data_IF_793007099363
#
_entry.id   IF_793007099363
#
_cell.length_a   1.000
_cell.length_b   1.000
_cell.length_c   1.000
_cell.angle_alpha   90.00
_cell.angle_beta   90.00
_cell.angle_gamma   90.00
#
_symmetry.space_group_name_H-M   'P 1'
#
loop_
_entity.id
_entity.type
_entity.pdbx_description
1 polymer ?
2 non-polymer ?
3 non-polymer ?
4 water ?
#
# COMPACT_ATOMS: atom_id res chain seq x y z
N UNK A 21 22.61 7.88 15.26
CA UNK A 21 21.58 7.24 14.36
C UNK A 21 20.45 6.65 15.23
N UNK A 22 19.77 5.59 14.76
CA UNK A 22 18.60 4.99 15.45
C UNK A 22 19.07 3.81 16.29
N UNK A 23 18.84 3.86 17.59
CA UNK A 23 19.21 2.80 18.56
C UNK A 23 17.97 2.06 19.05
N UNK A 24 16.78 2.67 18.96
CA UNK A 24 15.51 2.11 19.48
C UNK A 24 14.34 2.60 18.63
N UNK A 25 13.56 1.68 18.06
CA UNK A 25 12.37 2.01 17.20
C UNK A 25 11.10 1.46 17.87
N UNK A 26 10.10 2.32 18.07
CA UNK A 26 8.70 1.89 18.37
C UNK A 26 8.09 1.34 17.06
N UNK A 27 7.62 0.08 17.09
CA UNK A 27 6.82 -0.59 16.02
C UNK A 27 5.33 -0.35 16.31
N UNK A 28 4.78 0.76 15.79
CA UNK A 28 3.39 1.22 15.99
C UNK A 28 2.49 0.55 14.95
N UNK A 29 2.40 -0.78 14.98
CA UNK A 29 1.57 -1.60 14.07
C UNK A 29 1.49 -3.01 14.68
N UNK A 30 1.18 -4.01 13.86
CA UNK A 30 0.82 -5.38 14.31
C UNK A 30 0.91 -6.35 13.12
N UNK A 31 0.60 -7.62 13.36
CA UNK A 31 0.53 -8.64 12.29
C UNK A 31 1.86 -8.80 11.59
N UNK A 32 1.82 -9.05 10.28
CA UNK A 32 2.98 -9.43 9.47
C UNK A 32 3.89 -8.20 9.31
N UNK A 33 3.33 -6.99 9.24
CA UNK A 33 4.16 -5.78 8.96
C UNK A 33 5.02 -5.45 10.20
N UNK A 34 4.47 -5.60 11.40
CA UNK A 34 5.22 -5.40 12.67
C UNK A 34 6.39 -6.39 12.74
N UNK A 35 6.21 -7.63 12.30
CA UNK A 35 7.30 -8.65 12.25
C UNK A 35 8.33 -8.29 11.17
N UNK A 36 7.88 -7.86 10.00
CA UNK A 36 8.74 -7.42 8.88
C UNK A 36 9.68 -6.32 9.39
N UNK A 37 9.12 -5.38 10.13
CA UNK A 37 9.87 -4.23 10.72
C UNK A 37 10.83 -4.75 11.79
N UNK A 38 10.37 -5.62 12.69
CA UNK A 38 11.23 -6.20 13.75
C UNK A 38 12.45 -6.85 13.10
N UNK A 39 12.22 -7.71 12.11
CA UNK A 39 13.28 -8.43 11.35
C UNK A 39 14.32 -7.43 10.81
N UNK A 40 13.85 -6.32 10.23
CA UNK A 40 14.72 -5.27 9.66
C UNK A 40 15.57 -4.68 10.80
N UNK A 41 14.89 -4.33 11.90
CA UNK A 41 15.50 -3.64 13.06
C UNK A 41 16.62 -4.54 13.61
N UNK A 42 16.30 -5.81 13.87
CA UNK A 42 17.23 -6.81 14.44
C UNK A 42 18.45 -6.96 13.54
N UNK A 43 18.23 -7.04 12.23
CA UNK A 43 19.33 -7.17 11.23
C UNK A 43 20.29 -5.99 11.35
N UNK A 44 19.80 -4.79 11.74
CA UNK A 44 20.60 -3.54 11.83
C UNK A 44 21.08 -3.31 13.27
N UNK A 45 20.66 -4.16 14.21
CA UNK A 45 21.03 -4.04 15.63
C UNK A 45 20.27 -2.90 16.30
N UNK A 46 19.08 -2.59 15.81
CA UNK A 46 18.19 -1.52 16.37
C UNK A 46 17.25 -2.19 17.37
N UNK A 47 17.20 -1.63 18.59
CA UNK A 47 16.37 -2.18 19.69
C UNK A 47 14.91 -1.91 19.36
N UNK A 48 14.04 -2.89 19.58
CA UNK A 48 12.62 -2.87 19.21
C UNK A 48 11.75 -2.73 20.46
N UNK A 49 10.85 -1.74 20.44
CA UNK A 49 9.66 -1.61 21.34
C UNK A 49 8.42 -2.01 20.55
N UNK A 50 7.70 -3.05 20.95
CA UNK A 50 6.43 -3.46 20.32
C UNK A 50 5.27 -2.93 21.17
N UNK A 51 4.59 -1.91 20.67
CA UNK A 51 3.30 -1.42 21.24
C UNK A 51 2.20 -2.29 20.65
N UNK A 52 1.33 -2.79 21.51
CA UNK A 52 0.36 -3.85 21.19
C UNK A 52 -0.93 -3.58 21.95
N UNK A 53 -2.06 -4.09 21.44
CA UNK A 53 -3.35 -4.14 22.14
C UNK A 53 -3.33 -5.34 23.09
N UNK A 54 -4.29 -5.38 24.01
CA UNK A 54 -4.66 -6.54 24.87
C UNK A 54 -4.70 -7.83 24.04
N UNK A 55 -5.35 -7.79 22.87
CA UNK A 55 -5.64 -8.99 22.04
C UNK A 55 -4.42 -9.42 21.22
N UNK A 56 -3.33 -8.65 21.26
CA UNK A 56 -2.12 -8.88 20.43
C UNK A 56 -0.91 -9.18 21.32
N UNK A 57 -1.12 -9.62 22.57
CA UNK A 57 -0.03 -10.03 23.51
C UNK A 57 0.76 -11.21 22.92
N UNK A 58 0.09 -12.06 22.13
CA UNK A 58 0.61 -13.36 21.65
C UNK A 58 1.14 -13.25 20.20
N UNK A 59 1.28 -12.04 19.65
CA UNK A 59 1.83 -11.85 18.27
C UNK A 59 3.29 -12.27 18.25
N UNK A 60 3.75 -12.87 17.14
CA UNK A 60 5.14 -13.34 16.95
C UNK A 60 6.11 -12.18 17.27
N UNK A 61 5.91 -11.03 16.60
CA UNK A 61 6.82 -9.87 16.69
C UNK A 61 6.88 -9.36 18.13
N UNK A 62 5.77 -9.47 18.87
CA UNK A 62 5.67 -8.98 20.28
C UNK A 62 6.54 -9.85 21.17
N UNK A 63 6.50 -11.18 20.98
CA UNK A 63 7.26 -12.17 21.80
C UNK A 63 8.76 -12.05 21.49
N UNK A 64 9.12 -11.62 20.27
CA UNK A 64 10.52 -11.48 19.78
C UNK A 64 11.10 -10.09 20.12
N UNK A 65 10.25 -9.13 20.53
CA UNK A 65 10.62 -7.72 20.76
C UNK A 65 11.55 -7.57 21.97
N UNK A 66 12.29 -6.47 22.06
CA UNK A 66 13.23 -6.18 23.17
C UNK A 66 12.42 -5.68 24.37
N UNK A 67 11.50 -4.74 24.14
CA UNK A 67 10.52 -4.22 25.12
C UNK A 67 9.11 -4.34 24.52
N UNK A 68 8.10 -4.57 25.38
CA UNK A 68 6.65 -4.61 25.02
C UNK A 68 5.88 -3.66 25.94
N UNK A 69 4.81 -3.05 25.40
CA UNK A 69 3.93 -2.08 26.11
C UNK A 69 2.50 -2.20 25.55
N UNK A 70 1.57 -2.64 26.40
CA UNK A 70 0.11 -2.60 26.13
C UNK A 70 -0.32 -1.12 26.04
N UNK A 71 -0.77 -0.65 24.87
CA UNK A 71 -1.21 0.76 24.65
C UNK A 71 -2.75 0.86 24.66
N UNK A 72 -3.46 -0.22 24.95
CA UNK A 72 -4.89 -0.15 25.29
C UNK A 72 -5.70 -1.36 24.84
N UNK A 73 -7.03 -1.33 25.05
CA UNK A 73 -7.89 -2.49 24.79
C UNK A 73 -7.98 -2.81 23.29
N UNK A 74 -8.58 -3.97 22.96
CA UNK A 74 -8.55 -4.63 21.63
C UNK A 74 -8.94 -3.67 20.50
N UNK A 75 -10.06 -2.90 20.59
CA UNK A 75 -10.43 -2.02 19.50
C UNK A 75 -9.24 -1.16 19.08
N UNK A 76 -9.03 -1.02 17.78
CA UNK A 76 -7.92 -0.25 17.16
C UNK A 76 -8.01 1.23 17.54
N UNK A 77 -9.23 1.72 17.78
CA UNK A 77 -9.54 3.13 18.13
C UNK A 77 -8.90 3.49 19.47
N UNK A 78 -8.89 2.56 20.44
CA UNK A 78 -8.31 2.78 21.79
C UNK A 78 -6.96 2.06 21.92
N UNK A 79 -6.33 1.66 20.82
CA UNK A 79 -5.00 0.99 20.81
C UNK A 79 -4.13 1.58 19.70
N UNK A 80 -4.23 1.05 18.47
CA UNK A 80 -3.27 1.35 17.36
C UNK A 80 -3.54 2.72 16.76
N UNK A 81 -4.62 3.40 17.16
CA UNK A 81 -4.98 4.78 16.74
C UNK A 81 -4.87 5.73 17.95
N UNK A 82 -4.30 5.24 19.06
CA UNK A 82 -4.16 5.96 20.35
C UNK A 82 -2.88 6.80 20.30
N UNK A 83 -2.95 7.96 19.65
CA UNK A 83 -1.81 8.88 19.38
C UNK A 83 -1.07 9.18 20.69
N UNK A 84 -1.75 9.56 21.79
CA UNK A 84 -1.08 9.81 23.07
C UNK A 84 -0.33 8.60 23.64
N UNK A 85 -0.95 7.42 23.64
CA UNK A 85 -0.42 6.20 24.30
C UNK A 85 0.88 5.77 23.60
N UNK A 86 0.95 5.90 22.28
CA UNK A 86 2.12 5.51 21.45
C UNK A 86 3.28 6.48 21.74
N UNK A 87 3.01 7.79 21.67
CA UNK A 87 4.02 8.86 21.95
C UNK A 87 4.58 8.63 23.36
N UNK A 88 3.67 8.45 24.33
CA UNK A 88 3.96 8.14 25.75
C UNK A 88 4.91 6.95 25.86
N UNK A 89 4.63 5.88 25.09
CA UNK A 89 5.43 4.64 25.03
C UNK A 89 6.83 4.93 24.47
N UNK A 90 6.94 5.88 23.53
CA UNK A 90 8.23 6.34 22.99
C UNK A 90 9.01 7.08 24.07
N UNK A 91 8.35 7.99 24.81
CA UNK A 91 8.99 8.85 25.84
C UNK A 91 9.66 7.96 26.90
N UNK A 92 8.95 6.91 27.35
CA UNK A 92 9.29 6.10 28.55
C UNK A 92 10.47 5.18 28.24
N UNK A 93 10.52 4.61 27.05
CA UNK A 93 11.58 3.65 26.61
C UNK A 93 12.78 4.44 26.06
N UNK A 94 12.65 5.77 25.91
CA UNK A 94 13.70 6.61 25.33
C UNK A 94 13.98 6.20 23.89
N UNK A 95 12.93 5.81 23.16
CA UNK A 95 12.95 5.47 21.73
C UNK A 95 13.51 6.66 20.93
N UNK A 96 14.16 6.36 19.80
CA UNK A 96 14.69 7.38 18.84
C UNK A 96 13.65 7.67 17.75
N UNK A 97 12.83 6.70 17.39
CA UNK A 97 11.93 6.79 16.22
C UNK A 97 10.73 5.86 16.38
N UNK A 98 9.74 6.05 15.48
CA UNK A 98 8.44 5.32 15.45
C UNK A 98 8.19 4.90 14.00
N UNK A 99 7.96 3.60 13.75
CA UNK A 99 7.57 3.05 12.43
C UNK A 99 6.08 2.75 12.47
N UNK A 100 5.25 3.49 11.69
CA UNK A 100 3.80 3.28 11.65
C UNK A 100 3.29 2.17 10.71
N UNK A 101 4.20 1.47 10.01
CA UNK A 101 3.85 0.42 9.03
C UNK A 101 2.90 0.93 7.95
N UNK A 102 1.83 0.21 7.67
CA UNK A 102 0.72 0.64 6.77
C UNK A 102 -0.60 0.62 7.55
N UNK A 103 -1.61 1.31 7.01
CA UNK A 103 -2.90 1.60 7.67
C UNK A 103 -2.71 2.39 8.95
N UNK A 104 -3.67 2.30 9.87
CA UNK A 104 -3.65 2.98 11.18
C UNK A 104 -3.20 4.43 10.95
N UNK A 105 -2.09 4.86 11.57
CA UNK A 105 -1.69 6.28 11.67
C UNK A 105 -0.63 6.63 10.60
N UNK A 106 -0.36 5.74 9.64
CA UNK A 106 0.79 5.87 8.71
C UNK A 106 0.60 7.09 7.78
N UNK A 107 -0.64 7.37 7.35
CA UNK A 107 -0.99 8.51 6.45
C UNK A 107 -1.58 9.71 7.23
N UNK A 108 -1.48 9.69 8.57
CA UNK A 108 -2.07 10.71 9.47
C UNK A 108 -1.02 11.79 9.77
N UNK A 109 -1.20 12.99 9.22
CA UNK A 109 -0.22 14.11 9.31
C UNK A 109 -0.17 14.62 10.75
N UNK A 110 -1.34 14.70 11.40
CA UNK A 110 -1.46 15.18 12.81
C UNK A 110 -0.58 14.30 13.69
N UNK A 111 -0.64 12.98 13.52
CA UNK A 111 0.21 12.00 14.26
C UNK A 111 1.68 12.31 13.95
N UNK A 112 2.05 12.37 12.67
CA UNK A 112 3.43 12.68 12.21
C UNK A 112 3.92 13.98 12.85
N UNK A 113 3.05 14.99 12.90
CA UNK A 113 3.33 16.32 13.50
C UNK A 113 3.62 16.15 14.99
N UNK A 114 2.76 15.42 15.72
CA UNK A 114 2.86 15.23 17.19
C UNK A 114 4.16 14.46 17.49
N UNK A 115 4.58 13.55 16.60
CA UNK A 115 5.81 12.72 16.73
C UNK A 115 7.04 13.64 16.64
N UNK A 116 7.16 14.40 15.55
CA UNK A 116 8.32 15.28 15.29
C UNK A 116 8.41 16.32 16.42
N UNK A 117 7.28 16.91 16.81
CA UNK A 117 7.21 17.99 17.85
C UNK A 117 7.65 17.42 19.21
N UNK A 118 7.34 16.15 19.51
CA UNK A 118 7.68 15.48 20.79
C UNK A 118 9.13 14.96 20.80
N UNK A 119 9.88 15.20 19.71
CA UNK A 119 11.34 15.07 19.66
C UNK A 119 11.83 13.76 19.06
N UNK A 120 10.93 12.93 18.50
CA UNK A 120 11.26 11.63 17.87
C UNK A 120 11.22 11.79 16.34
N UNK A 121 11.84 10.82 15.65
CA UNK A 121 11.83 10.70 14.16
C UNK A 121 10.61 9.88 13.73
N UNK A 122 9.76 10.44 12.88
CA UNK A 122 8.67 9.69 12.22
C UNK A 122 9.25 9.01 10.98
N UNK A 123 9.27 7.68 10.96
CA UNK A 123 9.82 6.88 9.81
C UNK A 123 8.78 6.94 8.69
N UNK A 124 9.07 7.77 7.69
CA UNK A 124 8.13 8.23 6.66
C UNK A 124 8.36 9.71 6.39
N UNK A 125 7.49 10.34 5.57
CA UNK A 125 7.71 11.72 5.15
C UNK A 125 7.47 12.71 6.30
N UNK A 126 7.80 13.99 6.10
CA UNK A 126 7.50 15.10 7.05
C UNK A 126 6.00 15.41 6.99
N UNK A 127 5.42 15.91 8.09
CA UNK A 127 3.98 16.21 8.25
C UNK A 127 3.45 16.99 7.04
N UNK A 128 4.15 18.06 6.62
CA UNK A 128 3.65 18.99 5.58
C UNK A 128 3.63 18.28 4.21
N UNK A 129 4.45 17.25 4.01
CA UNK A 129 4.46 16.44 2.76
C UNK A 129 3.35 15.38 2.82
N UNK A 130 2.95 14.94 4.01
CA UNK A 130 1.83 13.96 4.17
C UNK A 130 0.50 14.68 3.88
N UNK A 131 0.26 15.84 4.51
CA UNK A 131 -0.94 16.71 4.27
C UNK A 131 -1.09 16.99 2.78
N UNK A 132 0.02 17.35 2.13
CA UNK A 132 0.07 17.80 0.72
C UNK A 132 -0.43 16.69 -0.20
N UNK A 133 0.06 15.46 0.01
CA UNK A 133 -0.23 14.29 -0.87
C UNK A 133 -1.47 13.55 -0.33
N UNK A 134 -1.88 13.80 0.92
CA UNK A 134 -3.19 13.41 1.47
C UNK A 134 -4.34 14.13 0.77
N UNK A 135 -4.15 15.41 0.45
CA UNK A 135 -5.10 16.19 -0.40
C UNK A 135 -4.78 15.87 -1.86
N UNK A 136 -5.71 15.28 -2.59
CA UNK A 136 -5.46 14.65 -3.91
C UNK A 136 -5.37 15.72 -4.99
N UNK A 137 -6.16 16.79 -4.90
CA UNK A 137 -6.08 17.91 -5.89
C UNK A 137 -4.69 18.56 -5.77
N UNK A 138 -4.16 18.78 -4.56
CA UNK A 138 -2.84 19.42 -4.36
C UNK A 138 -1.72 18.44 -4.72
N UNK A 139 -1.93 17.15 -4.49
CA UNK A 139 -1.03 16.04 -4.92
C UNK A 139 -0.95 16.02 -6.46
N UNK A 140 -2.11 16.06 -7.12
CA UNK A 140 -2.27 16.08 -8.60
C UNK A 140 -1.62 17.35 -9.16
N UNK A 141 -1.73 18.48 -8.45
CA UNK A 141 -1.01 19.74 -8.81
C UNK A 141 0.48 19.44 -8.98
N UNK A 142 1.08 18.82 -7.95
CA UNK A 142 2.54 18.51 -7.82
C UNK A 142 3.01 17.65 -8.99
N UNK A 143 2.23 16.61 -9.32
CA UNK A 143 2.58 15.61 -10.36
C UNK A 143 2.49 16.23 -11.77
N UNK A 144 1.48 17.06 -12.03
CA UNK A 144 1.42 17.87 -13.28
C UNK A 144 2.71 18.71 -13.38
N UNK A 145 3.06 19.37 -12.27
CA UNK A 145 4.21 20.32 -12.15
C UNK A 145 5.53 19.60 -12.47
N UNK A 146 5.68 18.34 -12.03
CA UNK A 146 6.90 17.52 -12.17
C UNK A 146 6.95 16.82 -13.54
N UNK A 147 6.02 17.15 -14.44
CA UNK A 147 5.93 16.58 -15.80
C UNK A 147 5.24 15.23 -15.80
N UNK A 148 4.57 14.86 -14.69
CA UNK A 148 3.95 13.50 -14.48
C UNK A 148 2.52 13.49 -15.00
N UNK A 149 2.19 12.57 -15.94
CA UNK A 149 0.89 12.60 -16.63
C UNK A 149 -0.27 12.21 -15.70
N UNK A 150 -1.35 12.98 -15.75
CA UNK A 150 -2.54 12.84 -14.88
C UNK A 150 -3.78 12.54 -15.73
N UNK A 151 -4.90 12.21 -15.08
CA UNK A 151 -6.19 11.95 -15.77
C UNK A 151 -6.71 13.29 -16.29
N UNK A 152 -7.13 13.38 -17.57
CA UNK A 152 -7.92 14.53 -18.02
C UNK A 152 -8.99 14.78 -16.94
N UNK A 153 -9.14 16.03 -16.49
CA UNK A 153 -9.97 16.35 -15.30
C UNK A 153 -10.27 17.84 -15.19
N UNK A 154 -10.75 18.26 -14.01
CA UNK A 154 -11.09 19.67 -13.68
C UNK A 154 -9.81 20.49 -13.48
N UNK A 155 -8.69 19.83 -13.18
CA UNK A 155 -7.38 20.49 -12.99
C UNK A 155 -7.51 21.50 -11.84
N UNK A 156 -8.15 21.07 -10.73
CA UNK A 156 -8.52 21.92 -9.59
C UNK A 156 -9.89 21.55 -9.06
N UNK A 157 -10.37 22.19 -7.95
CA UNK A 157 -11.72 21.94 -7.45
C UNK A 157 -12.79 22.52 -8.39
N UNK A 158 -13.94 21.85 -8.51
CA UNK A 158 -15.10 22.26 -9.37
C UNK A 158 -16.05 23.15 -8.55
N UNK A 159 -16.63 24.18 -9.18
CA UNK A 159 -17.54 25.16 -8.53
C UNK A 159 -19.00 24.70 -8.68
N UNK A 160 -19.93 25.40 -8.03
CA UNK A 160 -21.38 25.09 -8.01
C UNK A 160 -22.04 25.70 -9.26
N UNK A 161 -21.35 26.63 -9.94
CA UNK A 161 -21.72 27.08 -11.31
C UNK A 161 -21.66 25.84 -12.22
N UNK A 162 -22.82 25.24 -12.49
CA UNK A 162 -22.94 23.91 -13.15
C UNK A 162 -22.81 24.08 -14.67
N UNK A 163 -23.14 25.25 -15.21
CA UNK A 163 -22.82 25.63 -16.60
C UNK A 163 -21.32 25.37 -16.85
N UNK A 164 -20.47 25.84 -15.92
CA UNK A 164 -18.99 25.73 -16.01
C UNK A 164 -18.56 24.28 -15.86
N UNK A 165 -19.29 23.48 -15.06
CA UNK A 165 -19.02 22.04 -14.83
C UNK A 165 -19.29 21.24 -16.11
N UNK A 166 -20.49 21.38 -16.68
CA UNK A 166 -20.90 20.70 -17.95
C UNK A 166 -19.83 20.92 -19.02
N UNK A 167 -19.33 22.16 -19.09
CA UNK A 167 -18.28 22.60 -20.05
C UNK A 167 -17.03 21.73 -19.90
N UNK A 168 -16.48 21.63 -18.69
CA UNK A 168 -15.28 20.78 -18.40
C UNK A 168 -15.63 19.32 -18.67
N UNK A 169 -16.82 18.87 -18.24
CA UNK A 169 -17.26 17.46 -18.30
C UNK A 169 -17.39 17.02 -19.77
N UNK A 170 -17.87 17.93 -20.62
CA UNK A 170 -18.10 17.67 -22.07
C UNK A 170 -16.77 17.79 -22.82
N UNK A 171 -15.78 18.47 -22.23
CA UNK A 171 -14.40 18.60 -22.77
C UNK A 171 -13.72 17.23 -22.68
N UNK A 172 -13.61 16.67 -21.48
CA UNK A 172 -13.06 15.30 -21.22
C UNK A 172 -14.01 14.23 -21.80
N UNK A 173 -15.32 14.51 -21.84
CA UNK A 173 -16.36 13.60 -22.34
C UNK A 173 -16.73 12.54 -21.30
N UNK A 174 -17.94 11.99 -21.41
CA UNK A 174 -18.51 10.99 -20.48
C UNK A 174 -18.07 9.59 -20.91
N UNK A 175 -17.96 8.59 -20.01
CA UNK A 175 -18.21 8.78 -18.57
C UNK A 175 -17.11 9.62 -17.88
N UNK A 176 -17.52 10.38 -16.87
CA UNK A 176 -16.63 11.16 -15.96
C UNK A 176 -16.82 10.61 -14.53
N UNK A 177 -15.87 10.88 -13.62
CA UNK A 177 -15.98 10.46 -12.20
C UNK A 177 -15.69 11.68 -11.32
N UNK A 178 -16.45 11.84 -10.23
CA UNK A 178 -16.28 12.89 -9.19
C UNK A 178 -15.65 12.26 -7.95
N UNK A 179 -14.47 12.73 -7.54
CA UNK A 179 -13.72 12.25 -6.35
C UNK A 179 -13.62 13.35 -5.29
N UNK A 180 -13.48 12.95 -4.02
CA UNK A 180 -13.17 13.85 -2.88
C UNK A 180 -11.65 14.04 -2.80
N UNK A 181 -11.20 15.24 -2.50
CA UNK A 181 -9.76 15.59 -2.37
C UNK A 181 -9.19 15.03 -1.06
N UNK A 182 -9.99 15.01 0.00
CA UNK A 182 -9.65 14.43 1.32
C UNK A 182 -10.66 13.40 1.78
N UNK A 188 -15.47 7.06 -1.54
CA UNK A 188 -16.67 7.91 -1.61
C UNK A 188 -16.70 8.76 -2.88
N UNK A 189 -16.59 8.11 -4.04
CA UNK A 189 -16.53 8.77 -5.38
C UNK A 189 -17.78 8.36 -6.17
N UNK A 190 -18.08 9.07 -7.26
CA UNK A 190 -19.33 8.89 -8.04
C UNK A 190 -19.03 8.93 -9.54
N UNK A 191 -19.37 7.85 -10.26
CA UNK A 191 -19.35 7.78 -11.74
C UNK A 191 -20.58 8.52 -12.29
N UNK A 192 -20.36 9.43 -13.24
CA UNK A 192 -21.41 10.14 -14.01
C UNK A 192 -21.29 9.67 -15.46
N UNK A 193 -22.39 9.18 -16.03
CA UNK A 193 -22.39 8.54 -17.38
C UNK A 193 -22.97 9.50 -18.42
N UNK A 194 -23.81 10.47 -17.99
CA UNK A 194 -24.57 11.40 -18.87
C UNK A 194 -24.70 12.79 -18.24
N UNK A 195 -24.70 13.84 -19.06
CA UNK A 195 -24.81 15.27 -18.65
C UNK A 195 -26.06 15.48 -17.78
N UNK A 196 -27.13 14.72 -18.04
CA UNK A 196 -28.45 14.85 -17.37
C UNK A 196 -28.31 14.69 -15.85
N UNK A 197 -27.31 13.93 -15.39
CA UNK A 197 -27.09 13.59 -13.96
C UNK A 197 -25.75 14.13 -13.46
N UNK A 198 -25.44 15.41 -13.71
CA UNK A 198 -24.14 16.00 -13.28
C UNK A 198 -24.36 16.94 -12.09
N UNK A 199 -25.09 18.04 -12.29
CA UNK A 199 -25.37 19.08 -11.26
C UNK A 199 -25.60 18.43 -9.89
N UNK A 200 -26.69 17.67 -9.74
CA UNK A 200 -27.07 16.91 -8.51
C UNK A 200 -25.90 16.05 -8.04
N UNK A 201 -25.30 15.29 -8.97
CA UNK A 201 -24.29 14.24 -8.69
C UNK A 201 -23.05 14.85 -8.02
N UNK A 202 -22.75 16.12 -8.31
CA UNK A 202 -21.64 16.90 -7.67
C UNK A 202 -22.07 17.28 -6.25
N UNK A 203 -23.17 18.02 -6.13
CA UNK A 203 -23.70 18.58 -4.85
C UNK A 203 -23.88 17.44 -3.83
N UNK A 204 -24.23 16.25 -4.30
CA UNK A 204 -24.30 15.01 -3.47
C UNK A 204 -22.92 14.74 -2.90
N UNK A 205 -21.93 14.43 -3.75
CA UNK A 205 -20.54 14.05 -3.41
C UNK A 205 -19.93 15.08 -2.44
N UNK A 206 -20.17 16.37 -2.67
CA UNK A 206 -19.74 17.49 -1.79
C UNK A 206 -20.31 17.27 -0.39
N UNK A 207 -21.65 17.20 -0.28
CA UNK A 207 -22.43 17.15 0.98
C UNK A 207 -22.05 15.92 1.80
N UNK A 208 -21.67 14.81 1.14
CA UNK A 208 -21.22 13.56 1.82
C UNK A 208 -19.91 13.82 2.55
N UNK A 209 -19.01 14.60 1.93
CA UNK A 209 -17.63 14.89 2.41
C UNK A 209 -17.66 15.75 3.68
N UNK A 210 -18.35 16.89 3.65
CA UNK A 210 -18.47 17.83 4.81
C UNK A 210 -18.93 17.04 6.04
N UNK A 211 -20.02 16.27 5.90
CA UNK A 211 -20.61 15.42 6.96
C UNK A 211 -19.63 14.31 7.35
N UNK A 212 -18.94 13.72 6.38
CA UNK A 212 -17.90 12.67 6.58
C UNK A 212 -16.54 13.32 6.88
N UNK A 213 -15.75 13.63 5.84
CA UNK A 213 -14.30 13.93 5.90
C UNK A 213 -14.00 15.41 6.19
N UNK A 214 -15.00 16.21 6.60
CA UNK A 214 -14.87 17.62 7.08
C UNK A 214 -14.63 18.62 5.92
N UNK A 215 -14.24 18.13 4.73
CA UNK A 215 -13.71 18.92 3.58
C UNK A 215 -14.61 18.75 2.36
N UNK A 216 -15.34 19.80 1.96
CA UNK A 216 -16.39 19.77 0.89
C UNK A 216 -15.76 19.78 -0.51
N UNK A 217 -14.45 19.69 -0.62
CA UNK A 217 -13.69 19.86 -1.89
C UNK A 217 -13.71 18.55 -2.70
N UNK A 218 -14.13 18.65 -3.96
CA UNK A 218 -14.23 17.50 -4.91
C UNK A 218 -13.68 17.94 -6.27
N UNK A 219 -13.17 16.99 -7.06
CA UNK A 219 -12.61 17.22 -8.41
C UNK A 219 -13.19 16.18 -9.39
N UNK A 220 -13.16 16.50 -10.70
CA UNK A 220 -13.57 15.58 -11.80
C UNK A 220 -12.32 14.97 -12.45
N UNK A 221 -12.45 13.71 -12.89
CA UNK A 221 -11.53 13.05 -13.85
C UNK A 221 -12.37 12.39 -14.94
N UNK A 222 -11.78 12.19 -16.12
CA UNK A 222 -12.26 11.25 -17.15
C UNK A 222 -12.22 9.85 -16.52
N UNK A 223 -13.40 9.25 -16.29
CA UNK A 223 -13.52 7.88 -15.74
C UNK A 223 -13.01 6.91 -16.81
N UNK A 224 -11.95 6.17 -16.49
CA UNK A 224 -11.41 5.07 -17.32
C UNK A 224 -12.17 3.78 -16.97
N UNK A 225 -12.71 3.12 -17.98
CA UNK A 225 -13.73 2.05 -17.83
C UNK A 225 -13.03 0.71 -17.59
N UNK A 226 -11.87 0.47 -18.22
CA UNK A 226 -11.12 -0.81 -18.11
C UNK A 226 -9.63 -0.55 -17.90
N UNK A 227 -9.25 0.19 -16.84
CA UNK A 227 -7.84 0.47 -16.58
C UNK A 227 -7.19 -0.70 -15.82
N UNK A 228 -5.86 -0.82 -15.89
CA UNK A 228 -5.03 -1.64 -14.98
C UNK A 228 -4.47 -0.73 -13.88
N UNK A 229 -4.32 -1.24 -12.66
CA UNK A 229 -3.80 -0.50 -11.49
C UNK A 229 -2.30 -0.79 -11.36
N UNK A 230 -1.47 0.18 -11.72
CA UNK A 230 0.01 0.03 -11.77
C UNK A 230 0.64 1.08 -10.86
N UNK A 231 1.48 0.63 -9.94
CA UNK A 231 2.10 1.43 -8.85
C UNK A 231 3.62 1.51 -9.06
N UNK A 232 4.20 2.71 -9.01
CA UNK A 232 5.68 2.84 -8.99
C UNK A 232 6.15 3.01 -7.55
N UNK A 233 7.10 2.17 -7.13
CA UNK A 233 7.79 2.29 -5.81
C UNK A 233 8.94 3.28 -5.99
N UNK A 234 9.07 4.19 -5.02
CA UNK A 234 10.20 5.14 -4.95
C UNK A 234 10.77 5.14 -3.52
N UNK A 235 12.02 5.60 -3.42
CA UNK A 235 12.69 5.99 -2.15
C UNK A 235 13.32 7.35 -2.37
N UNK A 236 13.18 8.26 -1.39
CA UNK A 236 13.86 9.57 -1.34
C UNK A 236 14.53 9.71 0.03
N UNK A 237 15.72 10.34 0.10
CA UNK A 237 16.52 10.49 1.34
C UNK A 237 16.73 11.97 1.65
N UNK A 238 17.38 12.27 2.79
CA UNK A 238 17.68 13.64 3.28
C UNK A 238 18.95 14.19 2.61
N UNK A 239 19.57 13.41 1.73
CA UNK A 239 20.77 13.76 0.93
C UNK A 239 20.37 14.24 -0.47
N UNK A 240 19.06 14.25 -0.77
CA UNK A 240 18.53 14.79 -2.03
C UNK A 240 18.52 13.77 -3.16
N UNK A 241 18.81 12.49 -2.86
CA UNK A 241 18.71 11.35 -3.80
C UNK A 241 17.27 10.83 -3.85
N UNK A 242 16.85 10.32 -5.00
CA UNK A 242 15.53 9.65 -5.18
C UNK A 242 15.64 8.60 -6.29
N UNK A 243 15.06 7.42 -6.07
CA UNK A 243 15.13 6.24 -7.00
C UNK A 243 13.73 5.68 -7.20
N UNK A 244 13.51 5.10 -8.37
CA UNK A 244 12.29 4.35 -8.76
C UNK A 244 12.67 2.86 -8.86
N UNK A 245 11.86 1.99 -8.26
CA UNK A 245 12.11 0.51 -8.20
C UNK A 245 10.99 -0.20 -8.97
N UNK A 246 10.98 -0.01 -10.29
CA UNK A 246 9.99 -0.53 -11.24
C UNK A 246 8.57 -0.32 -10.69
N UNK A 247 7.64 -1.21 -11.03
CA UNK A 247 6.19 -1.04 -10.73
C UNK A 247 5.61 -2.39 -10.28
N UNK A 248 4.39 -2.34 -9.75
CA UNK A 248 3.56 -3.52 -9.42
C UNK A 248 2.22 -3.36 -10.14
N UNK A 249 1.66 -4.47 -10.63
CA UNK A 249 0.29 -4.52 -11.17
C UNK A 249 -0.60 -5.08 -10.07
N UNK A 250 -1.50 -4.25 -9.55
CA UNK A 250 -2.46 -4.59 -8.46
C UNK A 250 -3.88 -4.75 -9.02
N UNK A 251 -4.03 -5.14 -10.29
CA UNK A 251 -5.32 -5.15 -11.02
C UNK A 251 -6.24 -6.25 -10.45
N UNK A 252 -5.65 -7.37 -10.02
CA UNK A 252 -6.39 -8.53 -9.47
C UNK A 252 -6.88 -8.17 -8.07
N UNK A 253 -7.99 -7.45 -8.01
CA UNK A 253 -8.63 -6.92 -6.78
C UNK A 253 -10.15 -7.21 -6.81
N UNK A 254 -10.81 -7.07 -5.66
CA UNK A 254 -12.24 -7.36 -5.45
C UNK A 254 -12.82 -6.26 -4.55
N UNK A 255 -13.67 -5.39 -5.09
CA UNK A 255 -14.35 -4.32 -4.31
C UNK A 255 -13.31 -3.64 -3.40
N UNK A 256 -12.29 -3.05 -4.03
CA UNK A 256 -11.24 -2.16 -3.45
C UNK A 256 -10.29 -2.94 -2.54
N UNK A 257 -10.30 -4.28 -2.58
CA UNK A 257 -9.36 -5.13 -1.80
C UNK A 257 -8.50 -5.94 -2.77
N UNK A 258 -7.20 -5.65 -2.79
CA UNK A 258 -6.19 -6.34 -3.64
C UNK A 258 -6.06 -7.79 -3.19
N UNK A 259 -5.92 -8.72 -4.14
CA UNK A 259 -5.92 -10.19 -3.86
C UNK A 259 -4.58 -10.79 -4.32
N UNK A 260 -4.15 -10.48 -5.54
CA UNK A 260 -2.82 -10.90 -6.09
C UNK A 260 -2.11 -9.65 -6.59
N UNK A 261 -0.80 -9.57 -6.40
CA UNK A 261 0.08 -8.50 -6.96
C UNK A 261 1.26 -9.16 -7.67
N UNK A 262 1.79 -8.50 -8.70
CA UNK A 262 3.01 -8.96 -9.39
C UNK A 262 3.89 -7.77 -9.72
N UNK A 263 5.17 -8.05 -9.95
CA UNK A 263 6.20 -7.11 -10.42
C UNK A 263 7.16 -7.90 -11.30
N UNK A 264 7.58 -7.38 -12.48
CA UNK A 264 7.09 -6.10 -13.00
C UNK A 264 5.66 -6.24 -13.51
N UNK A 265 5.05 -5.15 -13.96
CA UNK A 265 3.71 -5.15 -14.59
C UNK A 265 3.86 -5.63 -16.03
N UNK A 266 3.16 -6.70 -16.47
CA UNK A 266 3.27 -7.17 -17.86
C UNK A 266 2.98 -6.07 -18.88
N UNK A 267 3.68 -6.09 -20.02
CA UNK A 267 3.48 -5.16 -21.14
C UNK A 267 4.36 -3.92 -21.03
N UNK A 268 4.83 -3.60 -19.83
CA UNK A 268 5.63 -2.36 -19.56
C UNK A 268 7.10 -2.66 -19.83
N UNK A 269 7.76 -1.80 -20.61
CA UNK A 269 9.13 -1.98 -21.13
C UNK A 269 10.11 -1.24 -20.22
N UNK A 270 11.40 -1.54 -20.31
CA UNK A 270 12.47 -0.80 -19.59
C UNK A 270 12.39 0.68 -19.98
N UNK A 271 12.03 0.92 -21.24
CA UNK A 271 12.00 2.26 -21.88
C UNK A 271 10.94 3.10 -21.14
N UNK A 272 9.73 2.57 -20.96
CA UNK A 272 8.59 3.30 -20.32
C UNK A 272 8.84 3.36 -18.80
N UNK A 273 9.27 2.25 -18.19
CA UNK A 273 9.69 2.18 -16.75
C UNK A 273 10.63 3.34 -16.44
N UNK A 274 11.69 3.49 -17.23
CA UNK A 274 12.72 4.54 -17.06
C UNK A 274 12.05 5.91 -17.05
N UNK A 275 11.18 6.18 -18.04
CA UNK A 275 10.57 7.51 -18.27
C UNK A 275 9.70 7.90 -17.07
N UNK A 276 8.54 7.26 -16.90
CA UNK A 276 7.57 7.59 -15.81
C UNK A 276 8.25 7.34 -14.45
N UNK A 277 9.08 6.30 -14.33
CA UNK A 277 9.91 6.04 -13.14
C UNK A 277 10.76 7.27 -12.80
N UNK A 278 11.48 7.81 -13.79
CA UNK A 278 12.35 9.00 -13.62
C UNK A 278 11.50 10.18 -13.16
N UNK A 279 10.30 10.34 -13.73
CA UNK A 279 9.43 11.52 -13.48
C UNK A 279 8.91 11.48 -12.05
N UNK A 280 8.58 10.30 -11.55
CA UNK A 280 8.26 10.09 -10.12
C UNK A 280 9.47 10.42 -9.23
N UNK A 281 10.70 10.08 -9.65
CA UNK A 281 11.94 10.39 -8.90
C UNK A 281 12.17 11.91 -8.87
N UNK A 282 11.98 12.61 -9.99
CA UNK A 282 12.09 14.10 -10.05
C UNK A 282 11.12 14.72 -9.05
N UNK A 283 9.87 14.27 -9.07
CA UNK A 283 8.76 14.79 -8.23
C UNK A 283 9.12 14.67 -6.74
N UNK A 284 9.65 13.52 -6.32
CA UNK A 284 10.11 13.26 -4.93
C UNK A 284 11.02 14.40 -4.46
N UNK A 285 11.91 14.85 -5.33
CA UNK A 285 12.89 15.93 -5.00
C UNK A 285 12.16 17.27 -5.01
N UNK A 286 11.40 17.56 -6.06
CA UNK A 286 10.63 18.83 -6.17
C UNK A 286 9.95 19.09 -4.82
N UNK A 287 9.23 18.10 -4.29
CA UNK A 287 8.36 18.25 -3.07
C UNK A 287 9.15 17.93 -1.80
N UNK A 288 10.47 17.73 -1.90
CA UNK A 288 11.33 17.33 -0.77
C UNK A 288 10.77 16.10 -0.06
N UNK A 289 10.34 15.09 -0.84
CA UNK A 289 9.77 13.82 -0.32
C UNK A 289 10.85 13.10 0.46
N UNK A 290 10.45 12.29 1.45
CA UNK A 290 11.37 11.58 2.39
C UNK A 290 10.85 10.16 2.66
N UNK A 291 11.67 9.15 2.38
CA UNK A 291 11.40 7.73 2.72
C UNK A 291 10.78 6.99 1.57
N UNK A 292 10.13 5.86 1.88
CA UNK A 292 9.46 4.97 0.90
C UNK A 292 8.11 5.57 0.52
N UNK A 293 7.70 5.38 -0.73
CA UNK A 293 6.44 5.94 -1.22
C UNK A 293 6.02 5.25 -2.51
N UNK A 294 4.73 5.36 -2.85
CA UNK A 294 4.17 4.79 -4.09
C UNK A 294 3.34 5.82 -4.85
N UNK A 295 3.63 5.99 -6.13
CA UNK A 295 2.78 6.69 -7.11
C UNK A 295 1.85 5.64 -7.74
N UNK A 296 0.55 5.66 -7.41
CA UNK A 296 -0.46 4.79 -8.07
C UNK A 296 -0.78 5.41 -9.43
N UNK A 297 -0.92 4.57 -10.45
CA UNK A 297 -1.36 5.00 -11.81
C UNK A 297 -2.56 4.15 -12.26
N UNK A 298 -3.39 4.74 -13.12
CA UNK A 298 -4.28 3.99 -14.05
C UNK A 298 -3.47 3.70 -15.31
N UNK A 299 -3.67 2.54 -15.93
CA UNK A 299 -2.98 2.12 -17.17
C UNK A 299 -3.98 1.50 -18.14
N UNK A 300 -4.27 2.24 -19.22
CA UNK A 300 -5.21 1.84 -20.28
C UNK A 300 -4.62 2.28 -21.62
N UNK A 301 -4.62 1.37 -22.61
CA UNK A 301 -4.37 1.69 -24.03
C UNK A 301 -2.93 2.22 -24.19
N UNK A 302 -2.01 1.71 -23.38
CA UNK A 302 -0.56 2.00 -23.46
C UNK A 302 -0.14 3.21 -22.66
N UNK A 303 -1.09 4.00 -22.12
CA UNK A 303 -0.82 5.31 -21.47
C UNK A 303 -0.96 5.18 -19.94
N UNK A 304 -0.11 5.91 -19.20
CA UNK A 304 -0.16 6.06 -17.72
C UNK A 304 -0.93 7.33 -17.36
N UNK A 305 -1.71 7.26 -16.27
CA UNK A 305 -2.46 8.40 -15.70
C UNK A 305 -2.38 8.29 -14.18
N UNK A 306 -1.63 9.20 -13.55
CA UNK A 306 -1.47 9.30 -12.07
C UNK A 306 -2.84 9.57 -11.44
N UNK A 307 -3.12 8.99 -10.27
CA UNK A 307 -4.40 9.23 -9.52
C UNK A 307 -4.10 9.67 -8.08
N UNK A 308 -3.21 8.99 -7.36
CA UNK A 308 -2.89 9.38 -5.97
C UNK A 308 -1.58 8.73 -5.54
N UNK A 309 -1.05 9.16 -4.40
CA UNK A 309 0.25 8.69 -3.87
C UNK A 309 0.07 8.23 -2.43
N UNK A 310 0.64 7.06 -2.13
CA UNK A 310 0.71 6.49 -0.77
C UNK A 310 2.07 6.87 -0.16
N UNK A 311 2.05 7.59 0.96
CA UNK A 311 3.28 8.15 1.61
C UNK A 311 3.75 7.18 2.71
N UNK A 312 3.90 5.89 2.38
CA UNK A 312 4.16 4.81 3.35
C UNK A 312 4.63 3.54 2.63
N UNK A 313 5.15 2.58 3.40
CA UNK A 313 5.40 1.20 2.90
C UNK A 313 4.03 0.52 2.68
N UNK A 314 3.92 -0.29 1.62
CA UNK A 314 2.66 -0.97 1.22
C UNK A 314 2.77 -2.48 1.45
N UNK A 315 1.60 -3.11 1.59
CA UNK A 315 1.42 -4.59 1.76
C UNK A 315 2.29 -5.34 0.73
N UNK A 316 2.30 -4.88 -0.52
CA UNK A 316 2.82 -5.65 -1.69
C UNK A 316 4.28 -5.28 -1.96
N UNK A 317 4.97 -4.66 -1.01
CA UNK A 317 6.38 -4.24 -1.18
C UNK A 317 7.26 -5.44 -1.50
N UNK A 318 7.00 -6.66 -0.94
CA UNK A 318 7.88 -7.80 -1.16
C UNK A 318 8.10 -8.18 -2.63
N UNK A 319 7.09 -8.00 -3.49
CA UNK A 319 7.21 -8.39 -4.93
C UNK A 319 8.27 -7.53 -5.60
N UNK A 320 8.37 -6.25 -5.21
CA UNK A 320 9.40 -5.30 -5.71
C UNK A 320 10.77 -5.74 -5.19
N UNK A 321 10.85 -6.14 -3.91
CA UNK A 321 12.12 -6.60 -3.25
C UNK A 321 12.69 -7.78 -4.05
N UNK A 322 11.82 -8.69 -4.51
CA UNK A 322 12.19 -9.95 -5.20
C UNK A 322 12.85 -9.65 -6.55
N UNK A 323 12.46 -8.57 -7.23
CA UNK A 323 12.92 -8.28 -8.63
C UNK A 323 14.04 -7.23 -8.65
N UNK A 324 14.33 -6.55 -7.52
CA UNK A 324 15.40 -5.52 -7.43
C UNK A 324 16.47 -5.91 -6.40
N UNK A 325 16.21 -6.88 -5.52
CA UNK A 325 17.11 -7.20 -4.39
C UNK A 325 17.35 -5.99 -3.51
N UNK A 326 16.37 -5.11 -3.37
CA UNK A 326 16.33 -3.98 -2.39
C UNK A 326 15.54 -4.46 -1.18
N UNK A 327 15.98 -4.07 0.01
CA UNK A 327 15.27 -4.32 1.29
C UNK A 327 14.58 -3.00 1.66
N UNK A 328 13.31 -2.85 1.27
CA UNK A 328 12.61 -1.55 1.32
C UNK A 328 12.48 -1.08 2.77
N UNK A 329 12.34 -1.99 3.74
CA UNK A 329 12.12 -1.58 5.15
C UNK A 329 13.46 -1.16 5.76
N UNK A 330 14.54 -1.87 5.44
CA UNK A 330 15.94 -1.53 5.80
C UNK A 330 16.26 -0.10 5.33
N UNK A 331 15.87 0.27 4.11
CA UNK A 331 16.15 1.61 3.54
C UNK A 331 15.28 2.64 4.27
N UNK A 332 14.06 2.29 4.63
CA UNK A 332 13.19 3.18 5.45
C UNK A 332 13.93 3.53 6.73
N UNK A 333 14.55 2.56 7.40
CA UNK A 333 15.25 2.76 8.69
C UNK A 333 16.48 3.64 8.46
N UNK A 334 17.31 3.28 7.46
CA UNK A 334 18.50 4.06 7.06
C UNK A 334 18.12 5.52 6.80
N UNK A 335 17.14 5.77 5.92
CA UNK A 335 16.70 7.12 5.50
C UNK A 335 16.28 7.91 6.73
N UNK A 336 15.42 7.32 7.56
CA UNK A 336 14.93 7.93 8.81
C UNK A 336 16.11 8.36 9.69
N UNK A 337 17.23 7.63 9.70
CA UNK A 337 18.43 7.92 10.55
C UNK A 337 19.31 8.99 9.90
N UNK A 338 18.87 9.60 8.81
CA UNK A 338 19.63 10.61 8.04
C UNK A 338 20.67 10.02 7.10
N UNK A 339 20.70 8.69 6.89
CA UNK A 339 21.67 8.04 5.95
C UNK A 339 21.16 8.19 4.52
N UNK A 340 22.06 8.13 3.52
CA UNK A 340 21.65 8.07 2.14
C UNK A 340 21.12 6.66 1.86
N UNK A 341 20.25 6.54 0.86
CA UNK A 341 19.89 5.25 0.21
C UNK A 341 21.22 4.53 -0.10
N UNK A 342 21.31 3.25 0.24
CA UNK A 342 22.53 2.41 0.20
C UNK A 342 22.98 2.09 -1.24
N UNK A 343 22.27 2.54 -2.27
CA UNK A 343 22.57 2.20 -3.69
C UNK A 343 22.07 3.32 -4.61
N UNK A 344 22.47 3.28 -5.89
CA UNK A 344 22.17 4.31 -6.92
C UNK A 344 21.26 3.72 -8.00
N UNK A 345 20.48 4.56 -8.67
CA UNK A 345 19.48 4.17 -9.69
C UNK A 345 20.11 3.13 -10.63
N UNK A 346 21.34 3.36 -11.07
CA UNK A 346 22.05 2.52 -12.09
C UNK A 346 22.46 1.15 -11.52
N UNK A 347 22.35 0.93 -10.21
CA UNK A 347 22.71 -0.35 -9.53
C UNK A 347 21.49 -1.29 -9.54
N UNK A 348 20.30 -0.75 -9.86
CA UNK A 348 19.01 -1.48 -9.94
C UNK A 348 18.80 -1.98 -11.38
N UNK A 349 18.58 -3.29 -11.51
CA UNK A 349 18.10 -3.93 -12.74
C UNK A 349 16.96 -4.86 -12.34
N UNK A 350 15.84 -4.79 -13.06
CA UNK A 350 14.70 -5.75 -12.90
C UNK A 350 15.17 -7.11 -13.42
N UNK A 351 15.22 -8.12 -12.55
CA UNK A 351 15.44 -9.53 -12.95
C UNK A 351 14.20 -10.34 -12.55
N UNK A 352 13.74 -11.18 -13.47
CA UNK A 352 12.66 -12.17 -13.26
C UNK A 352 11.34 -11.49 -12.98
N UNK A 353 10.48 -12.18 -12.24
CA UNK A 353 9.06 -11.83 -12.00
C UNK A 353 8.69 -12.39 -10.63
N UNK A 354 7.78 -11.70 -9.94
CA UNK A 354 7.37 -12.00 -8.56
C UNK A 354 5.85 -11.90 -8.46
N UNK A 355 5.22 -12.85 -7.76
CA UNK A 355 3.78 -12.86 -7.45
C UNK A 355 3.63 -12.87 -5.92
N UNK A 356 2.66 -12.12 -5.40
CA UNK A 356 2.22 -12.18 -3.98
C UNK A 356 0.75 -12.57 -3.94
N UNK A 357 0.41 -13.66 -3.26
CA UNK A 357 -0.99 -13.97 -2.88
C UNK A 357 -1.20 -13.53 -1.43
N UNK A 358 -2.14 -12.62 -1.22
CA UNK A 358 -2.60 -12.21 0.14
C UNK A 358 -3.46 -13.34 0.70
N UNK A 359 -2.97 -14.03 1.72
CA UNK A 359 -3.69 -15.16 2.34
C UNK A 359 -4.45 -14.59 3.52
N UNK A 360 -5.78 -14.63 3.42
CA UNK A 360 -6.75 -14.10 4.39
C UNK A 360 -7.46 -15.25 5.08
N UNK A 361 -7.69 -15.10 6.38
CA UNK A 361 -8.63 -15.90 7.19
C UNK A 361 -10.05 -15.45 6.86
N UNK A 362 -10.57 -15.95 5.72
CA UNK A 362 -11.94 -15.63 5.21
C UNK A 362 -12.46 -16.77 4.31
N UNK A 363 -13.79 -16.89 4.24
CA UNK A 363 -14.52 -17.80 3.32
C UNK A 363 -14.15 -17.43 1.90
N UNK A 364 -13.69 -18.39 1.06
CA UNK A 364 -13.14 -18.07 -0.25
C UNK A 364 -14.18 -17.61 -1.30
N UNK A 365 -15.48 -17.73 -1.01
CA UNK A 365 -16.58 -17.34 -1.93
C UNK A 365 -17.36 -16.12 -1.39
N UNK A 366 -17.67 -16.08 -0.09
CA UNK A 366 -18.50 -15.01 0.56
C UNK A 366 -17.60 -13.90 1.12
N UNK A 367 -16.35 -14.22 1.45
CA UNK A 367 -15.33 -13.27 1.97
C UNK A 367 -15.65 -12.82 3.40
N UNK A 368 -16.57 -13.52 4.07
CA UNK A 368 -16.87 -13.37 5.51
C UNK A 368 -15.65 -13.78 6.32
N UNK A 369 -15.12 -12.90 7.21
CA UNK A 369 -13.99 -13.25 8.09
C UNK A 369 -14.15 -14.63 8.73
N UNK A 370 -13.02 -15.32 8.92
CA UNK A 370 -12.96 -16.65 9.59
C UNK A 370 -11.88 -16.60 10.66
N UNK A 371 -12.13 -15.95 11.82
CA UNK A 371 -11.18 -15.95 12.93
C UNK A 371 -11.24 -17.28 13.70
N UNK A 372 -10.25 -17.51 14.56
CA UNK A 372 -10.17 -18.72 15.41
C UNK A 372 -8.80 -19.36 15.35
N UNK A 373 -8.63 -20.46 16.10
CA UNK A 373 -7.36 -21.19 16.29
C UNK A 373 -6.94 -21.83 14.96
N UNK A 374 -5.71 -21.53 14.51
CA UNK A 374 -4.96 -22.34 13.51
C UNK A 374 -4.43 -23.56 14.26
N UNK A 375 -4.98 -24.74 13.98
CA UNK A 375 -4.63 -25.99 14.69
C UNK A 375 -3.28 -26.46 14.15
N UNK A 376 -3.23 -26.71 12.83
CA UNK A 376 -1.98 -27.05 12.08
C UNK A 376 -1.72 -25.96 11.04
N UNK A 377 -0.49 -25.44 11.03
CA UNK A 377 0.09 -24.63 9.93
C UNK A 377 1.23 -25.43 9.30
N UNK A 378 1.21 -25.63 7.99
CA UNK A 378 2.44 -26.01 7.24
C UNK A 378 2.77 -24.90 6.24
N UNK A 379 3.89 -24.21 6.44
CA UNK A 379 4.45 -23.19 5.50
C UNK A 379 5.09 -23.91 4.32
N UNK A 380 4.97 -23.37 3.08
CA UNK A 380 5.72 -23.88 1.95
C UNK A 380 7.16 -23.36 1.98
N UNK A 381 8.02 -23.89 1.11
CA UNK A 381 9.43 -23.46 0.97
C UNK A 381 10.05 -23.99 -0.31
N UNK A 382 11.38 -24.04 -0.35
CA UNK A 382 12.16 -24.35 -1.56
C UNK A 382 12.61 -23.09 -2.28
N UNK A 383 13.22 -23.27 -3.44
CA UNK A 383 13.77 -22.18 -4.29
C UNK A 383 12.65 -21.22 -4.70
N UNK A 384 12.87 -19.92 -4.51
CA UNK A 384 12.06 -18.80 -5.01
C UNK A 384 10.75 -18.63 -4.25
N UNK A 385 10.61 -19.21 -3.06
CA UNK A 385 9.37 -19.15 -2.22
C UNK A 385 9.67 -18.36 -0.96
N UNK A 386 8.91 -17.30 -0.70
CA UNK A 386 9.07 -16.44 0.48
C UNK A 386 7.72 -16.37 1.20
N UNK A 387 7.78 -16.51 2.53
CA UNK A 387 6.63 -16.58 3.45
C UNK A 387 6.79 -15.48 4.51
N UNK A 388 5.99 -14.41 4.39
CA UNK A 388 5.87 -13.28 5.33
C UNK A 388 4.56 -13.43 6.10
N UNK A 389 4.62 -13.91 7.34
CA UNK A 389 3.45 -14.21 8.19
C UNK A 389 3.88 -14.21 9.64
N UNK A 390 3.03 -13.62 10.48
CA UNK A 390 3.12 -13.65 11.96
C UNK A 390 2.39 -14.89 12.49
N UNK A 391 1.78 -15.67 11.60
CA UNK A 391 0.95 -16.84 12.05
C UNK A 391 1.85 -18.06 12.27
N UNK A 392 1.54 -18.81 13.31
CA UNK A 392 2.20 -20.07 13.72
C UNK A 392 1.09 -21.05 14.16
N UNK A 393 1.38 -22.35 14.19
CA UNK A 393 0.45 -23.35 14.77
C UNK A 393 0.06 -22.93 16.18
N UNK A 394 -1.23 -22.94 16.50
CA UNK A 394 -1.75 -22.59 17.84
C UNK A 394 -2.08 -21.11 18.00
N UNK A 395 -1.67 -20.25 17.05
CA UNK A 395 -2.06 -18.82 17.00
C UNK A 395 -3.55 -18.74 16.66
N UNK A 396 -4.25 -17.91 17.43
CA UNK A 396 -5.70 -17.62 17.22
C UNK A 396 -5.77 -16.32 16.43
N UNK A 397 -6.32 -16.38 15.21
CA UNK A 397 -6.58 -15.16 14.39
C UNK A 397 -7.73 -14.41 15.06
N UNK A 398 -7.51 -13.14 15.46
CA UNK A 398 -8.50 -12.38 16.21
C UNK A 398 -9.53 -11.72 15.30
N UNK A 399 -10.69 -11.30 15.83
CA UNK A 399 -11.69 -10.59 15.03
C UNK A 399 -11.49 -9.09 14.76
N UNK A 400 -10.64 -8.40 15.53
CA UNK A 400 -10.72 -6.94 15.77
C UNK A 400 -10.07 -6.12 14.64
N UNK A 401 -9.34 -6.73 13.72
CA UNK A 401 -8.49 -6.05 12.72
C UNK A 401 -8.81 -6.63 11.32
N UNK A 402 -7.82 -6.75 10.44
CA UNK A 402 -8.03 -7.21 9.04
C UNK A 402 -7.95 -8.74 9.03
N UNK A 403 -8.18 -9.39 7.88
CA UNK A 403 -8.23 -10.87 7.78
C UNK A 403 -6.90 -11.42 7.27
N UNK A 404 -5.92 -10.57 6.96
CA UNK A 404 -4.61 -11.01 6.43
C UNK A 404 -3.82 -11.79 7.48
N UNK A 405 -3.37 -13.00 7.14
CA UNK A 405 -2.59 -13.92 8.03
C UNK A 405 -1.20 -14.20 7.42
N UNK A 406 -1.06 -14.21 6.11
CA UNK A 406 0.20 -14.51 5.43
C UNK A 406 0.26 -13.79 4.09
N UNK A 407 1.47 -13.50 3.63
CA UNK A 407 1.76 -13.05 2.24
C UNK A 407 2.63 -14.15 1.65
N UNK A 408 2.09 -14.92 0.72
CA UNK A 408 2.89 -15.94 0.00
C UNK A 408 3.45 -15.25 -1.24
N UNK A 409 4.77 -15.20 -1.35
CA UNK A 409 5.51 -14.50 -2.44
C UNK A 409 6.40 -15.54 -3.15
N UNK A 410 6.32 -15.60 -4.48
CA UNK A 410 7.17 -16.47 -5.32
C UNK A 410 7.96 -15.59 -6.29
N UNK A 411 9.17 -16.04 -6.61
CA UNK A 411 10.03 -15.49 -7.69
C UNK A 411 10.27 -16.61 -8.72
N UNK A 412 10.26 -16.22 -10.00
CA UNK A 412 10.76 -17.04 -11.12
C UNK A 412 11.54 -16.19 -12.09
N UNK A 413 12.33 -16.82 -12.97
CA UNK A 413 13.08 -16.15 -14.07
C UNK A 413 12.10 -15.51 -15.05
N UNK A 414 10.90 -16.09 -15.18
CA UNK A 414 9.81 -15.63 -16.08
C UNK A 414 8.50 -15.56 -15.29
N UNK A 415 7.50 -14.87 -15.84
CA UNK A 415 6.13 -14.81 -15.27
C UNK A 415 5.57 -16.23 -15.11
N UNK A 416 5.79 -17.11 -16.10
CA UNK A 416 5.30 -18.51 -16.08
C UNK A 416 5.80 -19.22 -14.82
N UNK A 417 7.08 -19.10 -14.48
CA UNK A 417 7.70 -19.90 -13.37
C UNK A 417 7.15 -19.40 -12.04
N UNK A 418 7.06 -18.07 -11.85
CA UNK A 418 6.48 -17.42 -10.65
C UNK A 418 5.07 -17.97 -10.42
N UNK A 419 4.29 -18.13 -11.48
CA UNK A 419 2.87 -18.61 -11.45
C UNK A 419 2.87 -20.09 -11.05
N UNK A 420 3.64 -20.92 -11.75
CA UNK A 420 3.78 -22.39 -11.51
C UNK A 420 4.28 -22.62 -10.08
N UNK A 421 5.27 -21.84 -9.65
CA UNK A 421 5.89 -21.92 -8.30
C UNK A 421 4.83 -21.54 -7.24
N UNK A 422 4.03 -20.53 -7.52
CA UNK A 422 2.95 -20.10 -6.61
C UNK A 422 1.94 -21.25 -6.50
N UNK A 423 1.62 -21.91 -7.62
CA UNK A 423 0.64 -23.02 -7.65
C UNK A 423 1.13 -24.12 -6.69
N UNK A 424 2.36 -24.61 -6.90
CA UNK A 424 3.00 -25.69 -6.08
C UNK A 424 3.09 -25.26 -4.62
N UNK A 425 3.48 -24.01 -4.36
CA UNK A 425 3.55 -23.44 -3.00
C UNK A 425 2.16 -23.47 -2.31
N UNK A 426 1.08 -23.14 -3.02
CA UNK A 426 -0.28 -23.08 -2.41
C UNK A 426 -0.81 -24.49 -2.13
N UNK A 427 -0.51 -25.49 -2.95
CA UNK A 427 -1.00 -26.88 -2.75
C UNK A 427 -0.18 -27.57 -1.66
N UNK A 428 0.95 -26.98 -1.27
CA UNK A 428 1.80 -27.40 -0.12
C UNK A 428 1.32 -26.73 1.18
N UNK A 429 0.59 -25.62 1.08
CA UNK A 429 0.17 -24.79 2.22
C UNK A 429 -1.04 -25.44 2.90
N UNK A 430 -0.89 -25.84 4.17
CA UNK A 430 -1.93 -26.45 5.03
C UNK A 430 -2.25 -25.46 6.14
N UNK A 431 -3.53 -25.05 6.27
CA UNK A 431 -4.04 -24.17 7.35
C UNK A 431 -5.39 -24.70 7.85
N UNK A 432 -5.37 -25.42 8.97
CA UNK A 432 -6.53 -26.13 9.60
C UNK A 432 -7.10 -25.28 10.73
N UNK A 433 -8.42 -25.33 10.91
CA UNK A 433 -9.16 -24.67 12.00
C UNK A 433 -9.95 -23.47 11.51
N UNK A 434 -9.45 -22.78 10.48
CA UNK A 434 -10.12 -21.61 9.83
C UNK A 434 -10.15 -21.80 8.31
N UNK A 435 -11.09 -21.12 7.65
CA UNK A 435 -11.16 -21.03 6.16
C UNK A 435 -10.09 -20.04 5.69
N UNK A 436 -9.57 -20.23 4.48
CA UNK A 436 -8.72 -19.21 3.80
C UNK A 436 -9.22 -19.01 2.37
N UNK A 437 -8.69 -17.97 1.73
CA UNK A 437 -8.93 -17.64 0.30
C UNK A 437 -7.92 -18.37 -0.59
N UNK A 438 -7.29 -19.45 -0.10
CA UNK A 438 -6.33 -20.25 -0.92
C UNK A 438 -7.04 -20.84 -2.15
N UNK A 439 -8.28 -21.37 -2.06
CA UNK A 439 -8.98 -21.89 -3.24
C UNK A 439 -9.26 -20.80 -4.29
N UNK A 440 -9.41 -19.56 -3.85
CA UNK A 440 -9.57 -18.36 -4.72
C UNK A 440 -8.29 -18.16 -5.52
N UNK A 441 -7.14 -18.12 -4.83
CA UNK A 441 -5.80 -17.95 -5.46
C UNK A 441 -5.62 -19.04 -6.50
N UNK A 442 -5.97 -20.29 -6.18
CA UNK A 442 -5.76 -21.46 -7.07
C UNK A 442 -6.58 -21.26 -8.36
N UNK A 443 -7.84 -20.85 -8.22
CA UNK A 443 -8.72 -20.45 -9.35
C UNK A 443 -8.05 -19.39 -10.23
N UNK A 444 -7.58 -18.30 -9.62
CA UNK A 444 -6.96 -17.16 -10.34
C UNK A 444 -5.75 -17.65 -11.14
N UNK A 445 -4.89 -18.46 -10.51
CA UNK A 445 -3.56 -18.82 -11.07
C UNK A 445 -3.71 -19.78 -12.27
N UNK A 446 -4.86 -20.45 -12.43
CA UNK A 446 -5.11 -21.36 -13.58
C UNK A 446 -6.07 -20.72 -14.59
N UNK A 447 -6.68 -19.58 -14.26
CA UNK A 447 -7.44 -18.72 -15.20
C UNK A 447 -6.57 -18.40 -16.42
N UNK A 448 -7.04 -18.73 -17.64
CA UNK A 448 -6.25 -18.61 -18.89
C UNK A 448 -5.91 -17.13 -19.16
N UNK A 449 -6.80 -16.19 -18.79
CA UNK A 449 -6.62 -14.74 -19.06
C UNK A 449 -5.51 -14.23 -18.14
N UNK A 450 -5.56 -14.62 -16.87
CA UNK A 450 -4.53 -14.29 -15.85
C UNK A 450 -3.16 -14.83 -16.31
N UNK A 451 -3.11 -16.06 -16.81
CA UNK A 451 -1.84 -16.69 -17.30
C UNK A 451 -1.29 -15.87 -18.45
N UNK A 452 -2.19 -15.45 -19.35
CA UNK A 452 -1.89 -14.57 -20.50
C UNK A 452 -1.37 -13.22 -19.98
N UNK A 453 -1.98 -12.70 -18.90
CA UNK A 453 -1.59 -11.45 -18.22
C UNK A 453 -2.28 -10.24 -18.82
N UNK A 454 -2.28 -9.12 -18.11
CA UNK A 454 -2.83 -7.83 -18.56
C UNK A 454 -4.32 -7.71 -18.33
N UNK A 455 -4.86 -8.49 -17.38
CA UNK A 455 -6.28 -8.43 -16.93
C UNK A 455 -6.48 -7.07 -16.24
N UNK A 456 -7.58 -6.39 -16.54
CA UNK A 456 -7.91 -5.06 -15.94
C UNK A 456 -8.51 -5.26 -14.55
N UNK A 457 -8.90 -4.16 -13.90
CA UNK A 457 -9.23 -4.07 -12.45
C UNK A 457 -10.62 -4.65 -12.15
N UNK A 458 -11.42 -4.95 -13.18
CA UNK A 458 -12.82 -5.46 -13.00
C UNK A 458 -12.86 -6.97 -13.21
N UNK A 459 -11.74 -7.57 -13.58
CA UNK A 459 -11.69 -8.97 -14.06
C UNK A 459 -12.24 -9.91 -12.98
N UNK A 460 -11.72 -9.80 -11.77
CA UNK A 460 -11.99 -10.75 -10.67
C UNK A 460 -13.48 -10.71 -10.30
N UNK A 461 -14.08 -9.51 -10.27
CA UNK A 461 -15.52 -9.32 -9.93
C UNK A 461 -16.36 -10.07 -10.97
N UNK A 462 -16.05 -9.89 -12.26
CA UNK A 462 -16.79 -10.53 -13.38
C UNK A 462 -16.64 -12.05 -13.25
N UNK A 463 -15.40 -12.52 -13.08
CA UNK A 463 -15.07 -13.97 -13.00
C UNK A 463 -15.86 -14.60 -11.85
N UNK A 464 -16.01 -13.91 -10.70
CA UNK A 464 -16.79 -14.40 -9.53
C UNK A 464 -18.31 -14.25 -9.77
N UNK A 465 -18.76 -14.23 -11.02
CA UNK A 465 -20.20 -14.13 -11.37
C UNK A 465 -20.72 -15.45 -11.91
#
# INVERSE_FOLDING_TARGET
>A
MGSSHHHHHHSSGLVPRGSHMLEKVVIANRGEIALRILRACKELGIKTVAVHSTADRDLKHVLLADETICIGPAPSAKSYLNIPAIIAAAEVTGADAIHPGYGFLSENADFAEQVERSGFTFIGPTADVIRLMGDKVSAIKAMKKAGVPCVPGSDGPVSNDIAKNKEIAKRIGYPIIIKASGGGGGRGMRVVRSEDALEESIAMTKAEAKAAFNNDMVYMEKYLENPRHVEIQVLADTHGNAVYLAERDCSMQRRHQKVVEEAPAPGITEEVRRDIGSRCANACVEIGYRGAGTFEFLYENGEFYFIEMNTRIQVEHPVTEMITGVDLVKEQLRIAAGLPISFKQEDIKVKGHAMECRINAEDPKTFLPSPGKVNHLHSPGGLGVRWDSHVYGGYTVPPHYDSMIAKLITYGDTREVAIRRMQNALSETIIDGIKTNIPLHELILEDENFQKGGTNIHYLEKKLGMNE
#
